data_IF_672263732654
#
_entry.id   IF_672263732654
#
_cell.length_a   1.000
_cell.length_b   1.000
_cell.length_c   1.000
_cell.angle_alpha   90.00
_cell.angle_beta   90.00
_cell.angle_gamma   90.00
#
_symmetry.space_group_name_H-M   'P 1'
#
loop_
_entity.id
_entity.type
_entity.pdbx_description
1 polymer ?
#
# COMPACT_ATOMS: atom_id res chain seq x y z
N UNK A 1 -40.23 -47.93 27.86
CA UNK A 1 -40.53 -45.89 27.71
C UNK A 1 -38.68 -45.89 27.05
N UNK A 2 -38.95 -45.92 25.52
CA UNK A 2 -37.83 -45.02 25.12
C UNK A 2 -37.90 -43.58 24.44
N UNK A 3 -37.08 -43.01 25.07
CA UNK A 3 -36.79 -41.69 24.45
C UNK A 3 -36.10 -41.60 23.92
N UNK A 4 -36.44 -40.86 22.27
CA UNK A 4 -35.88 -40.38 20.86
C UNK A 4 -35.27 -39.34 21.46
N UNK A 5 -34.11 -38.77 21.35
CA UNK A 5 -33.76 -38.27 21.27
C UNK A 5 -33.18 -37.19 19.95
N UNK A 6 -34.19 -36.31 19.62
CA UNK A 6 -33.68 -35.73 18.17
C UNK A 6 -32.79 -34.81 18.60
N UNK A 7 -32.07 -35.26 17.96
CA UNK A 7 -30.70 -33.86 16.95
C UNK A 7 -31.76 -33.00 16.44
N UNK A 8 -31.79 -31.94 16.63
CA UNK A 8 -32.36 -30.75 15.74
C UNK A 8 -30.49 -30.41 15.15
N UNK A 9 -30.71 -30.46 14.53
CA UNK A 9 -29.22 -30.15 13.26
C UNK A 9 -30.02 -28.45 12.90
N UNK A 10 -28.71 -27.78 13.46
CA UNK A 10 -29.11 -26.17 13.04
C UNK A 10 -28.83 -25.99 11.65
N UNK A 11 -29.83 -26.78 10.51
CA UNK A 11 -29.45 -26.20 9.37
C UNK A 11 -29.65 -24.52 9.15
N UNK A 12 -28.33 -24.40 8.94
CA UNK A 12 -28.00 -22.57 8.44
C UNK A 12 -29.23 -22.48 7.09
N UNK A 13 -30.02 -21.56 7.72
CA UNK A 13 -31.02 -21.25 7.21
C UNK A 13 -30.66 -20.05 6.13
N UNK A 14 -30.44 -20.29 5.29
CA UNK A 14 -30.21 -20.02 3.68
C UNK A 14 -31.25 -19.20 2.91
N UNK A 15 -31.39 -18.18 2.93
CA UNK A 15 -32.49 -17.29 2.85
C UNK A 15 -32.24 -17.28 1.02
N UNK A 16 -33.34 -17.52 0.31
CA UNK A 16 -33.33 -17.47 -1.09
C UNK A 16 -33.43 -16.27 -1.77
N UNK A 17 -32.20 -15.88 -2.46
CA UNK A 17 -31.70 -15.08 -3.28
C UNK A 17 -32.98 -14.19 -3.74
N UNK A 18 -33.61 -12.95 -3.56
CA UNK A 18 -34.19 -12.61 -4.79
C UNK A 18 -34.43 -12.72 -6.26
N UNK A 19 -35.68 -12.69 -6.94
CA UNK A 19 -36.05 -13.82 -7.90
C UNK A 19 -34.49 -12.42 -9.00
N UNK A 20 -34.57 -11.05 -9.27
CA UNK A 20 -33.81 -10.71 -9.88
C UNK A 20 -32.53 -10.64 -10.12
N UNK A 21 -32.31 -10.96 -8.37
CA UNK A 21 -30.14 -11.24 -8.12
C UNK A 21 -30.52 -12.87 -8.57
N UNK A 22 -31.04 -14.13 -8.69
CA UNK A 22 -30.88 -14.71 -8.86
C UNK A 22 -30.86 -15.29 -10.63
N UNK A 23 -31.70 -14.11 -11.33
CA UNK A 23 -31.79 -14.22 -12.60
C UNK A 23 -30.57 -13.54 -13.30
N UNK A 24 -29.82 -12.71 -12.73
CA UNK A 24 -28.44 -12.05 -13.36
C UNK A 24 -27.77 -12.68 -12.83
N UNK A 25 -27.50 -13.63 -11.63
CA UNK A 25 -26.30 -14.48 -11.43
C UNK A 25 -26.07 -15.82 -12.47
N UNK A 26 -27.77 -16.03 -12.71
CA UNK A 26 -27.86 -17.15 -14.03
C UNK A 26 -27.30 -16.39 -15.10
N UNK A 27 -27.87 -15.35 -15.71
CA UNK A 27 -27.75 -14.84 -16.99
C UNK A 27 -25.99 -14.54 -16.94
N UNK A 28 -25.38 -13.81 -16.08
CA UNK A 28 -23.72 -14.26 -15.55
C UNK A 28 -23.07 -15.28 -15.87
N UNK A 29 -23.83 -16.19 -15.70
CA UNK A 29 -23.09 -17.55 -15.67
C UNK A 29 -22.35 -18.01 -14.23
N UNK A 30 -22.61 -17.00 -13.31
CA UNK A 30 -22.20 -17.31 -11.75
C UNK A 30 -23.05 -18.53 -10.88
N UNK A 31 -22.69 -19.69 -10.29
CA UNK A 31 -23.39 -20.44 -9.65
C UNK A 31 -23.99 -19.63 -8.68
N UNK A 32 -24.82 -19.74 -8.07
CA UNK A 32 -24.91 -19.06 -6.64
C UNK A 32 -24.71 -19.98 -5.40
N UNK A 33 -24.17 -20.94 -5.55
CA UNK A 33 -23.33 -21.49 -4.60
C UNK A 33 -21.99 -20.45 -4.07
N UNK A 34 -21.45 -19.87 -5.13
CA UNK A 34 -20.43 -19.29 -5.09
C UNK A 34 -20.45 -17.71 -4.56
N UNK A 35 -21.33 -17.78 -4.57
CA UNK A 35 -22.02 -15.77 -4.14
C UNK A 35 -22.34 -16.01 -2.60
N UNK A 36 -21.70 -14.99 -1.81
CA UNK A 36 -21.95 -15.20 -0.29
C UNK A 36 -22.46 -13.48 -0.24
N UNK A 37 -24.08 -13.40 0.62
CA UNK A 37 -24.84 -12.33 0.89
C UNK A 37 -24.99 -11.77 1.88
N UNK A 38 -24.38 -10.30 2.22
CA UNK A 38 -25.11 -10.58 3.76
C UNK A 38 -25.58 -8.44 3.63
N UNK A 39 -26.89 -8.70 4.23
CA UNK A 39 -27.55 -7.07 3.96
C UNK A 39 -27.99 -7.37 5.30
N UNK A 40 -27.85 -6.03 5.82
CA UNK A 40 -28.34 -5.70 7.35
C UNK A 40 -28.18 -4.07 7.36
N UNK A 41 -29.60 -3.56 7.53
CA UNK A 41 -29.91 -2.57 8.16
C UNK A 41 -28.98 -1.67 9.45
N UNK A 42 -28.56 -0.85 9.14
CA UNK A 42 -27.98 -0.37 10.56
C UNK A 42 -28.29 -0.33 11.33
N UNK A 43 -30.25 -0.40 11.82
CA UNK A 43 -30.63 0.19 13.08
C UNK A 43 -31.29 -1.13 13.02
N UNK A 44 -31.31 -2.17 12.48
CA UNK A 44 -31.60 -2.89 12.64
C UNK A 44 -31.15 -4.47 13.57
N UNK A 45 -32.10 -5.19 14.10
CA UNK A 45 -31.45 -6.53 15.15
C UNK A 45 -30.88 -8.12 14.30
N UNK A 46 -31.30 -7.48 13.20
CA UNK A 46 -31.55 -9.29 12.04
C UNK A 46 -30.62 -8.72 10.84
N UNK A 47 -30.42 -9.22 9.89
CA UNK A 47 -30.00 -8.96 8.76
C UNK A 47 -31.31 -9.40 7.91
N UNK A 48 -31.34 -8.16 7.02
CA UNK A 48 -32.53 -8.45 5.80
C UNK A 48 -31.89 -10.12 4.91
N UNK A 49 -31.17 -10.08 4.80
CA UNK A 49 -30.76 -11.53 3.81
C UNK A 49 -29.52 -11.83 4.33
N UNK A 50 -29.63 -12.92 4.15
CA UNK A 50 -28.39 -14.03 4.61
C UNK A 50 -28.22 -15.08 4.10
N UNK A 51 -27.70 -15.10 2.61
CA UNK A 51 -27.26 -16.10 2.08
C UNK A 51 -25.71 -16.55 1.27
N UNK A 52 -25.76 -17.47 2.12
CA UNK A 52 -23.69 -18.03 2.40
C UNK A 52 -23.14 -17.69 2.88
N UNK A 53 -23.71 -16.61 4.04
CA UNK A 53 -23.30 -15.31 4.52
C UNK A 53 -22.29 -15.51 5.41
N UNK A 54 -21.82 -17.07 6.00
CA UNK A 54 -21.02 -17.59 6.52
C UNK A 54 -19.96 -18.36 6.01
N UNK A 55 -19.91 -18.66 5.05
CA UNK A 55 -18.92 -19.10 4.17
C UNK A 55 -17.69 -18.24 4.28
N UNK A 56 -16.19 -18.43 4.29
CA UNK A 56 -15.16 -17.64 4.10
C UNK A 56 -14.93 -17.72 2.88
N UNK A 57 -14.63 -16.21 1.83
CA UNK A 57 -14.96 -15.93 0.33
C UNK A 57 -13.54 -15.94 0.24
N UNK A 58 -12.76 -15.41 -0.64
CA UNK A 58 -11.71 -14.38 -1.16
C UNK A 58 -12.14 -12.99 -1.25
N UNK A 59 -11.77 -12.25 -0.39
CA UNK A 59 -12.29 -10.39 0.23
C UNK A 59 -11.90 -9.92 -1.14
N UNK A 60 -10.65 -10.01 -2.13
CA UNK A 60 -10.18 -8.98 -2.99
C UNK A 60 -9.81 -7.87 -1.80
N UNK A 61 -9.67 -6.88 -2.23
CA UNK A 61 -9.50 -5.29 -1.88
C UNK A 61 -10.33 -4.82 -0.30
N UNK A 62 -11.37 -5.43 -0.12
CA UNK A 62 -12.57 -5.33 1.09
C UNK A 62 -11.75 -5.97 2.54
N UNK A 63 -10.52 -6.21 2.42
CA UNK A 63 -9.96 -6.81 2.95
C UNK A 63 -8.95 -5.38 4.07
N UNK A 64 -8.89 -4.45 2.99
CA UNK A 64 -8.82 -3.27 4.03
C UNK A 64 -9.67 -2.60 4.76
N UNK A 65 -10.77 -3.43 4.37
CA UNK A 65 -11.77 -2.85 5.53
C UNK A 65 -11.58 -2.99 7.16
N UNK A 66 -11.13 -4.57 6.96
CA UNK A 66 -10.67 -4.79 8.04
C UNK A 66 -9.58 -3.91 8.85
N UNK A 67 -8.33 -3.57 8.06
CA UNK A 67 -6.87 -3.13 8.43
C UNK A 67 -7.43 -1.71 9.05
N UNK A 68 -8.47 -0.94 8.29
CA UNK A 68 -8.12 0.37 8.14
C UNK A 68 -9.19 0.43 9.36
N UNK A 69 -10.25 -0.33 9.51
CA UNK A 69 -10.97 -0.18 10.62
C UNK A 69 -10.39 -0.27 12.07
N UNK A 70 -9.99 -1.73 12.10
CA UNK A 70 -8.96 -1.96 13.20
C UNK A 70 -7.78 -0.78 13.42
N UNK A 71 -7.13 -0.23 12.55
CA UNK A 71 -6.32 1.09 12.49
C UNK A 71 -6.57 2.27 13.14
N UNK A 72 -7.51 2.53 12.96
CA UNK A 72 -8.51 3.66 13.19
C UNK A 72 -8.95 3.96 14.91
N UNK A 73 -9.10 2.58 15.44
CA UNK A 73 -9.74 2.59 16.45
C UNK A 73 -8.59 2.18 17.44
N UNK A 74 -7.29 1.40 17.45
CA UNK A 74 -5.94 0.96 17.90
C UNK A 74 -5.17 2.50 18.19
N UNK A 75 -5.24 3.20 16.92
CA UNK A 75 -4.60 3.95 16.54
C UNK A 75 -4.69 5.44 16.71
N UNK A 76 -5.98 5.67 16.55
CA UNK A 76 -7.20 6.89 16.65
C UNK A 76 -6.76 8.09 15.13
N UNK A 77 -7.67 7.98 14.55
CA UNK A 77 -7.47 9.33 13.59
C UNK A 77 -6.31 9.87 13.44
N UNK A 78 -6.07 10.53 14.85
CA UNK A 78 -4.99 11.43 14.64
C UNK A 78 -3.71 11.22 14.83
N UNK A 79 -3.90 9.71 14.51
CA UNK A 79 -2.16 9.24 14.78
C UNK A 79 -1.64 9.78 13.78
N UNK A 80 -0.27 9.84 13.70
CA UNK A 80 1.15 10.09 12.57
C UNK A 80 2.09 9.63 12.96
N UNK A 81 2.51 9.05 11.13
CA UNK A 81 4.17 8.39 11.50
C UNK A 81 4.90 9.24 11.63
N UNK A 82 6.36 9.47 12.01
CA UNK A 82 7.55 10.11 11.94
C UNK A 82 8.58 9.58 10.89
N UNK A 83 8.87 10.74 10.38
CA UNK A 83 10.39 10.43 9.73
C UNK A 83 11.63 11.40 10.35
N UNK A 84 12.78 10.62 10.39
CA UNK A 84 13.37 11.16 11.18
C UNK A 84 14.98 11.90 10.59
N UNK A 85 16.00 12.76 10.79
CA UNK A 85 17.08 13.06 9.92
C UNK A 85 17.81 12.89 11.40
N UNK A 86 19.03 12.43 11.19
CA UNK A 86 20.65 12.96 11.76
C UNK A 86 21.68 13.38 11.65
N UNK A 87 22.51 13.57 11.82
CA UNK A 87 24.11 13.94 11.87
C UNK A 87 24.68 12.65 12.36
N UNK A 88 25.89 11.70 11.26
CA UNK A 88 26.42 11.49 12.00
C UNK A 88 28.02 11.63 11.64
N UNK A 89 28.19 12.77 12.47
CA UNK A 89 29.56 13.85 12.27
C UNK A 89 29.59 14.82 12.67
N UNK A 90 30.38 16.00 12.44
CA UNK A 90 30.18 17.46 12.88
C UNK A 90 29.65 18.37 12.07
N UNK A 91 28.95 19.45 12.44
CA UNK A 91 28.11 20.22 11.68
C UNK A 91 29.05 21.29 12.08
N UNK A 92 29.57 21.96 10.52
CA UNK A 92 30.82 23.50 10.75
C UNK A 92 30.61 23.85 9.20
N UNK A 93 30.55 25.39 9.68
CA UNK A 93 30.63 26.03 8.21
C UNK A 93 29.72 25.33 7.24
N UNK A 94 28.42 25.13 7.45
CA UNK A 94 27.57 24.45 6.35
C UNK A 94 27.78 23.60 6.27
N UNK A 95 28.96 22.43 6.68
CA UNK A 95 28.93 21.32 6.03
C UNK A 95 29.06 20.14 7.20
N UNK A 96 28.01 19.07 6.67
CA UNK A 96 27.96 17.79 7.37
C UNK A 96 29.13 16.97 7.29
N UNK A 97 30.41 16.88 7.99
CA UNK A 97 31.62 16.59 7.88
C UNK A 97 31.44 14.78 8.34
N UNK A 98 30.46 13.93 7.37
CA UNK A 98 29.90 12.91 7.94
C UNK A 98 28.80 12.30 7.04
N UNK A 99 28.22 11.28 7.79
CA UNK A 99 26.88 10.38 7.05
C UNK A 99 25.82 11.16 7.69
N UNK A 100 24.82 11.51 6.43
CA UNK A 100 23.40 12.06 6.75
C UNK A 100 22.71 10.48 6.97
N UNK A 101 21.91 10.42 8.15
CA UNK A 101 20.55 9.50 8.37
C UNK A 101 19.65 9.91 7.92
N UNK A 102 18.77 9.25 7.31
CA UNK A 102 17.32 9.13 7.39
C UNK A 102 17.06 7.83 8.25
N UNK A 103 16.05 8.03 9.35
CA UNK A 103 15.25 6.56 9.67
C UNK A 103 13.96 6.97 9.21
N UNK A 104 13.36 6.53 8.81
CA UNK A 104 11.91 5.37 8.30
C UNK A 104 11.57 5.06 9.69
N UNK A 105 9.72 5.25 9.74
CA UNK A 105 8.94 4.51 10.66
C UNK A 105 7.62 4.25 9.95
N UNK A 106 7.70 4.14 8.90
CA UNK A 106 6.23 2.89 8.17
C UNK A 106 5.83 3.87 7.11
N UNK A 107 5.55 5.61 7.04
CA UNK A 107 4.86 6.46 6.83
C UNK A 107 4.29 5.79 5.54
N UNK A 108 3.17 5.66 5.17
CA UNK A 108 2.54 4.77 4.16
C UNK A 108 2.30 6.18 3.24
N UNK A 109 1.95 7.44 3.59
CA UNK A 109 1.62 8.33 2.64
C UNK A 109 2.91 9.31 2.49
N UNK A 110 4.09 9.15 2.73
CA UNK A 110 5.34 9.94 2.73
C UNK A 110 5.67 10.32 0.18
N UNK A 111 5.50 11.41 0.37
CA UNK A 111 5.33 11.57 -1.21
C UNK A 111 6.96 11.91 -1.48
N UNK A 112 7.38 12.78 -2.68
CA UNK A 112 8.44 13.64 -2.90
C UNK A 112 8.58 15.20 -2.04
N UNK A 113 7.03 15.77 -2.10
CA UNK A 113 6.96 16.69 -1.99
C UNK A 113 6.91 17.12 -0.13
N UNK A 114 6.84 15.88 0.49
CA UNK A 114 7.02 15.80 1.71
C UNK A 114 8.40 15.73 1.71
N UNK A 115 9.30 14.70 1.01
CA UNK A 115 10.59 14.72 0.78
C UNK A 115 11.38 16.24 0.72
N UNK A 116 10.83 17.22 -0.33
CA UNK A 116 11.05 17.94 -0.47
C UNK A 116 11.19 19.04 0.33
N UNK A 117 10.35 18.99 1.75
CA UNK A 117 9.93 19.92 2.64
C UNK A 117 10.77 19.39 3.71
N UNK A 118 11.24 18.48 3.62
CA UNK A 118 12.36 17.77 5.09
C UNK A 118 13.35 18.37 4.58
N UNK A 119 13.64 18.08 3.34
CA UNK A 119 15.17 18.68 2.43
C UNK A 119 15.34 20.51 2.56
N UNK A 120 14.16 20.80 2.66
CA UNK A 120 14.24 22.43 3.42
C UNK A 120 14.81 22.99 4.57
N UNK A 121 13.65 21.77 5.09
CA UNK A 121 13.57 21.72 6.34
C UNK A 121 15.31 21.46 7.32
N UNK A 122 16.40 20.76 6.28
CA UNK A 122 17.72 20.39 6.43
C UNK A 122 18.39 21.66 5.72
N UNK A 123 18.26 22.25 4.90
CA UNK A 123 18.94 23.17 4.68
C UNK A 123 18.84 24.70 5.20
N UNK A 124 17.30 24.67 6.10
CA UNK A 124 17.06 25.65 6.70
C UNK A 124 18.28 25.45 8.03
N UNK A 125 18.09 24.59 8.88
CA UNK A 125 18.94 23.51 10.13
C UNK A 125 20.58 23.85 9.94
N UNK A 126 20.57 24.11 8.73
CA UNK A 126 22.36 24.91 8.19
C UNK A 126 23.17 23.72 7.37
N UNK A 127 22.52 22.54 6.82
CA UNK A 127 23.28 21.63 5.97
C UNK A 127 23.41 22.23 4.67
N UNK A 128 24.63 22.75 3.96
CA UNK A 128 24.94 22.68 2.46
C UNK A 128 25.37 21.80 1.89
N UNK A 129 26.37 21.04 2.02
CA UNK A 129 27.05 19.99 1.59
C UNK A 129 27.00 18.91 2.93
N UNK A 130 27.48 17.69 2.08
CA UNK A 130 27.36 16.17 3.06
C UNK A 130 28.44 16.00 2.34
N UNK A 131 29.41 16.10 3.53
CA UNK A 131 30.70 15.06 2.77
C UNK A 131 30.87 13.51 2.98
N UNK A 132 30.16 12.69 3.63
CA UNK A 132 29.56 11.61 3.91
C UNK A 132 28.58 11.24 3.04
N UNK A 133 27.97 9.78 3.86
CA UNK A 133 26.78 8.95 3.03
C UNK A 133 25.69 9.46 3.00
N UNK A 134 24.27 9.20 2.24
CA UNK A 134 23.41 8.71 2.68
C UNK A 134 23.32 7.77 3.57
N UNK A 135 22.65 7.82 4.41
CA UNK A 135 22.53 6.53 5.76
C UNK A 135 21.05 6.54 5.52
N UNK A 136 20.14 5.20 4.91
CA UNK A 136 18.78 4.73 5.27
C UNK A 136 18.72 3.98 6.15
N UNK A 137 17.90 3.90 7.22
CA UNK A 137 17.60 3.28 8.67
C UNK A 137 16.42 2.86 8.56
N UNK A 138 16.01 1.15 7.68
CA UNK A 138 14.68 0.82 7.68
C UNK A 138 14.52 -0.12 8.64
N UNK A 139 15.35 -0.67 10.21
CA UNK A 139 15.54 -1.29 10.91
C UNK A 139 13.96 -0.92 11.73
N UNK A 140 13.15 0.30 11.83
CA UNK A 140 11.62 -0.21 12.12
C UNK A 140 10.78 -1.61 11.67
N UNK A 141 10.90 -1.98 10.71
CA UNK A 141 10.02 -3.30 10.21
C UNK A 141 11.43 -3.92 10.00
N UNK A 142 10.85 -5.13 10.29
CA UNK A 142 11.44 -6.78 10.16
C UNK A 142 12.12 -6.49 8.42
N UNK A 143 12.61 -7.13 8.10
CA UNK A 143 13.30 -7.32 6.96
C UNK A 143 12.33 -8.65 6.44
N UNK A 144 11.02 -8.46 5.88
CA UNK A 144 10.53 -9.61 4.97
C UNK A 144 11.47 -10.01 3.79
N UNK A 145 11.57 -11.38 3.84
CA UNK A 145 12.02 -12.13 2.50
C UNK A 145 11.11 -12.76 1.15
N UNK A 146 9.56 -12.35 1.56
CA UNK A 146 8.63 -12.87 1.07
C UNK A 146 7.75 -12.29 0.31
N UNK A 147 8.63 -12.71 -0.50
CA UNK A 147 8.27 -12.69 -2.06
C UNK A 147 7.02 -13.56 -2.39
N UNK A 148 5.61 -12.87 -2.29
CA UNK A 148 4.44 -13.07 -2.51
C UNK A 148 3.86 -13.51 -4.18
N UNK A 149 4.30 -14.23 -4.50
CA UNK A 149 4.03 -14.58 -5.87
C UNK A 149 2.83 -14.80 -6.54
N UNK A 150 1.93 -13.92 -6.65
CA UNK A 150 -0.23 -14.40 -6.19
C UNK A 150 0.10 -14.04 -8.19
N UNK A 151 0.60 -13.22 -8.83
CA UNK A 151 0.32 -13.33 -10.14
C UNK A 151 1.83 -12.50 -11.42
N UNK A 152 1.80 -12.92 -12.62
CA UNK A 152 2.38 -12.48 -13.19
C UNK A 152 3.36 -11.18 -13.22
N UNK A 153 2.71 -10.46 -12.93
CA UNK A 153 2.85 -8.74 -13.04
C UNK A 153 3.96 -8.06 -11.63
N UNK A 154 4.98 -8.71 -12.02
CA UNK A 154 5.72 -8.52 -10.78
C UNK A 154 5.92 -6.59 -10.57
N UNK A 155 6.15 -6.17 -11.74
CA UNK A 155 6.59 -4.60 -11.59
C UNK A 155 5.19 -3.80 -11.85
N UNK A 156 4.11 -3.95 -11.29
CA UNK A 156 3.25 -3.61 -11.12
C UNK A 156 2.92 -2.49 -9.92
N UNK A 157 3.01 -1.63 -10.12
CA UNK A 157 3.05 -0.47 -8.18
C UNK A 157 1.93 -1.17 -7.39
N UNK A 158 0.96 -1.81 -7.56
CA UNK A 158 0.12 -2.61 -7.01
C UNK A 158 0.44 -3.81 -5.93
N UNK A 159 1.96 -4.11 -6.51
CA UNK A 159 2.57 -5.11 -6.24
C UNK A 159 4.06 -5.17 -5.56
N UNK A 160 3.90 -3.58 -5.34
CA UNK A 160 5.06 -2.86 -4.34
C UNK A 160 5.42 -3.52 -3.19
N UNK A 161 6.48 -3.92 -2.42
CA UNK A 161 6.45 -4.22 -1.25
C UNK A 161 6.79 -2.90 0.44
N UNK A 162 6.05 -3.29 1.23
CA UNK A 162 6.35 -2.07 2.17
C UNK A 162 7.75 -1.96 2.40
N UNK A 163 8.20 -1.10 3.24
CA UNK A 163 9.33 -0.05 3.98
C UNK A 163 9.57 0.15 5.03
N UNK A 164 9.90 0.10 5.92
CA UNK A 164 9.98 1.43 6.97
C UNK A 164 10.65 2.41 6.62
N UNK A 165 11.05 2.70 4.82
CA UNK A 165 11.44 4.18 4.33
C UNK A 165 10.72 4.36 3.05
N UNK A 166 9.60 4.18 2.49
CA UNK A 166 8.78 4.26 1.20
C UNK A 166 8.55 5.60 0.53
N UNK A 167 9.28 6.31 -0.27
CA UNK A 167 8.96 7.18 -1.28
C UNK A 167 7.81 6.99 -1.92
N UNK A 168 7.06 7.98 -2.27
CA UNK A 168 5.93 7.62 -3.26
C UNK A 168 5.45 6.07 -4.01
N UNK A 169 5.22 5.54 -2.32
CA UNK A 169 5.25 3.97 -2.48
C UNK A 169 5.91 3.21 -3.90
N UNK A 170 7.46 3.95 -4.43
CA UNK A 170 7.84 3.62 -4.88
C UNK A 170 7.30 3.48 -5.97
N UNK A 171 6.62 3.98 -6.53
CA UNK A 171 5.49 4.26 -7.62
C UNK A 171 6.41 4.98 -8.86
N UNK A 172 6.94 4.46 -10.18
CA UNK A 172 7.00 5.50 -11.39
C UNK A 172 5.53 5.65 -11.90
N UNK A 173 5.31 6.29 -12.46
CA UNK A 173 3.99 6.33 -12.94
C UNK A 173 5.11 7.21 -14.72
N UNK A 174 4.58 6.14 -15.37
CA UNK A 174 4.72 6.18 -17.09
C UNK A 174 3.33 6.50 -17.80
N UNK A 175 3.99 8.35 -18.21
CA UNK A 175 2.64 8.93 -18.63
C UNK A 175 2.89 9.02 -20.74
N UNK A 176 2.02 8.33 -21.38
CA UNK A 176 2.04 7.92 -22.68
C UNK A 176 1.03 8.87 -23.39
N UNK A 177 1.27 9.17 -24.61
CA UNK A 177 1.18 10.23 -25.44
C UNK A 177 0.91 9.79 -26.66
N UNK A 178 0.34 9.55 -27.78
CA UNK A 178 0.23 9.85 -29.30
C UNK A 178 0.43 11.38 -29.79
N UNK A 179 1.19 11.56 -30.49
CA UNK A 179 1.37 12.67 -31.36
C UNK A 179 1.01 12.40 -32.88
N UNK A 180 1.24 13.67 -33.51
CA UNK A 180 0.53 13.23 -35.04
C UNK A 180 1.93 12.06 -35.45
N UNK A 181 2.77 11.80 -35.30
CA UNK A 181 4.15 11.09 -35.70
C UNK A 181 4.30 9.97 -35.24
N UNK A 182 4.19 10.54 -33.65
CA UNK A 182 4.86 9.08 -32.87
C UNK A 182 3.87 9.04 -31.75
N UNK A 183 4.59 8.07 -30.57
CA UNK A 183 3.69 7.77 -29.43
C UNK A 183 5.25 8.21 -28.39
N UNK A 184 4.98 9.31 -27.28
CA UNK A 184 5.60 9.80 -26.43
C UNK A 184 5.64 9.04 -24.95
N UNK A 185 6.76 8.65 -24.55
CA UNK A 185 6.65 8.05 -22.91
C UNK A 185 7.67 9.32 -22.19
N UNK A 186 7.02 9.22 -21.39
CA UNK A 186 7.80 10.21 -20.42
C UNK A 186 7.36 9.53 -18.69
N UNK A 187 8.20 10.33 -17.63
CA UNK A 187 7.75 10.28 -16.52
C UNK A 187 7.35 11.30 -15.47
N UNK A 188 6.20 10.93 -14.94
CA UNK A 188 5.25 12.35 -14.21
C UNK A 188 6.65 12.63 -13.18
N UNK A 189 6.69 11.76 -12.53
CA UNK A 189 8.38 12.47 -11.49
C UNK A 189 9.59 11.86 -12.42
N UNK A 190 10.62 12.91 -13.11
CA UNK A 190 11.31 12.31 -13.81
C UNK A 190 13.02 12.15 -12.78
N UNK A 191 13.14 10.62 -12.72
CA UNK A 191 14.48 10.52 -12.38
C UNK A 191 15.07 9.97 -13.57
N UNK A 192 16.15 10.54 -13.76
CA UNK A 192 17.54 10.51 -14.59
C UNK A 192 17.79 8.94 -14.62
N UNK A 193 18.02 8.68 -13.90
CA UNK A 193 18.26 6.28 -13.36
C UNK A 193 17.24 6.27 -13.88
N UNK A 194 16.20 6.10 -14.47
CA UNK A 194 15.11 5.55 -15.58
C UNK A 194 14.96 5.75 -16.33
N UNK A 195 15.99 4.77 -17.12
CA UNK A 195 16.03 5.20 -19.00
C UNK A 195 15.26 4.84 -19.80
N UNK A 196 14.21 5.20 -20.36
CA UNK A 196 13.16 4.87 -21.04
C UNK A 196 13.45 4.22 -22.40
N UNK A 197 13.37 3.42 -22.71
CA UNK A 197 13.18 3.23 -23.99
C UNK A 197 12.00 2.65 -24.86
N UNK A 198 11.73 3.85 -25.83
CA UNK A 198 10.51 3.80 -26.86
C UNK A 198 10.24 3.27 -27.93
N UNK A 199 9.89 2.17 -28.27
CA UNK A 199 10.02 1.21 -29.39
C UNK A 199 8.48 1.17 -29.81
N UNK A 200 7.78 1.98 -29.24
CA UNK A 200 5.78 1.61 -29.66
C UNK A 200 5.82 2.20 -30.98
N UNK A 201 4.80 1.61 -31.41
CA UNK A 201 4.43 2.21 -33.01
C UNK A 201 3.20 2.51 -33.00
N UNK A 202 3.01 3.60 -32.93
CA UNK A 202 2.11 4.50 -33.29
C UNK A 202 0.82 3.79 -34.25
N UNK A 203 -0.75 3.73 -33.95
CA UNK A 203 -1.62 3.34 -35.14
C UNK A 203 -2.83 4.14 -34.79
N UNK A 204 -3.53 4.19 -36.36
CA UNK A 204 -5.08 4.66 -36.16
C UNK A 204 -5.68 3.73 -35.47
N UNK A 205 -7.08 3.79 -35.12
CA UNK A 205 -8.25 3.23 -34.87
C UNK A 205 -8.34 3.64 -33.64
N UNK A 206 -9.52 2.97 -32.49
CA UNK A 206 -10.36 3.18 -30.92
C UNK A 206 -9.07 2.71 -30.03
N UNK A 207 -9.71 3.47 -29.07
CA UNK A 207 -8.22 3.08 -28.01
C UNK A 207 -8.56 1.34 -27.66
N UNK A 208 -9.80 0.88 -26.95
CA UNK A 208 -10.03 -0.09 -26.45
C UNK A 208 -9.23 -0.31 -24.90
N UNK A 209 -8.91 -2.09 -25.15
CA UNK A 209 -7.72 -2.08 -24.33
C UNK A 209 -6.52 -1.82 -24.31
N UNK A 210 -5.70 -1.05 -24.79
CA UNK A 210 -4.61 -0.81 -24.94
C UNK A 210 -3.39 -1.15 -24.50
N UNK A 211 -3.65 -1.97 -23.47
CA UNK A 211 -2.75 -2.67 -22.20
C UNK A 211 -2.47 -3.85 -22.85
N UNK A 212 -3.33 -4.97 -23.48
CA UNK A 212 -2.83 -6.02 -24.53
C UNK A 212 -2.20 -6.00 -25.28
N UNK A 213 -2.47 -4.77 -25.98
CA UNK A 213 -1.34 -4.41 -27.36
C UNK A 213 0.38 -3.87 -27.08
N UNK A 214 0.40 -3.66 -25.86
CA UNK A 214 1.96 -3.17 -24.99
C UNK A 214 2.39 -4.20 -24.58
N UNK A 215 3.94 -4.40 -24.84
CA UNK A 215 4.36 -4.76 -23.67
C UNK A 215 5.85 -4.29 -23.26
N UNK A 216 5.72 -4.50 -21.80
CA UNK A 216 7.34 -3.64 -21.45
C UNK A 216 8.17 -4.74 -20.39
N UNK A 217 9.74 -4.56 -20.52
CA UNK A 217 10.54 -5.47 -20.25
C UNK A 217 11.40 -4.35 -19.32
N UNK A 218 12.07 -4.89 -18.14
CA UNK A 218 12.64 -3.83 -17.02
C UNK A 218 14.13 -4.38 -16.61
N UNK A 219 14.42 -3.75 -16.83
CA UNK A 219 16.01 -4.37 -16.72
C UNK A 219 16.59 -3.21 -15.54
N UNK A 220 16.40 -3.54 -14.03
CA UNK A 220 17.74 -3.02 -13.17
C UNK A 220 18.40 -3.42 -13.10
N UNK A 221 19.46 -2.73 -12.45
CA UNK A 221 20.85 -2.85 -11.75
C UNK A 221 21.02 -1.91 -10.55
N UNK A 222 22.59 -1.71 -10.34
CA UNK A 222 22.37 -0.82 -9.08
C UNK A 222 22.48 0.78 -9.31
N UNK A 223 22.76 1.16 -10.59
CA UNK A 223 22.92 2.43 -10.73
C UNK A 223 21.91 2.97 -11.36
N UNK A 224 21.24 2.45 -11.82
CA UNK A 224 19.86 2.85 -13.19
C UNK A 224 18.93 1.00 -13.08
N UNK A 225 17.41 2.00 -13.71
CA UNK A 225 17.08 0.28 -14.49
C UNK A 225 16.70 1.16 -15.55
N UNK A 226 16.43 0.58 -17.12
CA UNK A 226 16.34 0.73 -17.98
C UNK A 226 14.75 -0.28 -18.42
N UNK A 227 13.78 0.62 -18.85
CA UNK A 227 12.26 0.35 -19.21
C UNK A 227 12.18 0.38 -20.80
N UNK A 228 11.73 -0.55 -21.38
CA UNK A 228 11.87 -1.03 -22.49
C UNK A 228 10.09 -0.75 -23.09
N UNK A 229 9.41 0.01 -23.52
CA UNK A 229 8.00 -0.57 -24.25
C UNK A 229 8.53 -0.77 -25.50
N UNK A 230 7.10 -1.47 -25.66
CA UNK A 230 7.11 -2.59 -27.23
C UNK A 230 5.36 -2.91 -27.39
N UNK A 231 5.31 -2.69 -28.73
CA UNK A 231 4.02 -2.86 -29.41
C UNK A 231 3.51 -1.62 -30.10
N UNK A 232 1.91 -1.57 -29.69
CA UNK A 232 1.29 -0.50 -30.51
C UNK A 232 0.42 0.47 -29.30
N UNK A 233 0.20 1.00 -30.06
CA UNK A 233 -0.73 2.93 -28.70
C UNK A 233 -1.44 3.73 -29.58
N UNK A 234 -2.69 3.17 -30.05
CA UNK A 234 -3.80 4.04 -30.52
C UNK A 234 -3.69 5.79 -30.94
N UNK A 235 -3.94 6.10 -31.41
CA UNK A 235 -3.73 7.75 -31.56
C UNK A 235 -5.12 8.72 -30.72
N UNK A 236 -6.41 7.30 -30.69
CA UNK A 236 -7.49 8.07 -29.96
C UNK A 236 -7.53 7.19 -28.61
N UNK A 237 -6.31 6.82 -27.77
CA UNK A 237 -6.18 6.56 -26.68
C UNK A 237 -5.61 8.01 -25.63
N UNK A 238 -5.38 9.19 -26.11
CA UNK A 238 -4.76 10.49 -25.93
C UNK A 238 -4.11 9.58 -24.42
N UNK A 239 -3.82 10.57 -23.36
CA UNK A 239 -3.36 10.64 -22.30
C UNK A 239 -3.33 9.71 -21.94
N UNK A 240 -2.25 8.08 -21.20
CA UNK A 240 -2.59 7.55 -20.36
C UNK A 240 -1.97 7.20 -19.72
N UNK A 241 -1.70 6.71 -18.52
CA UNK A 241 -0.89 6.27 -17.32
C UNK A 241 -0.23 4.44 -17.16
N UNK A 242 0.71 4.42 -16.74
CA UNK A 242 0.97 2.93 -16.23
C UNK A 242 2.13 3.21 -15.45
N UNK A 243 1.09 2.84 -13.82
CA UNK A 243 1.93 2.38 -12.59
C UNK A 243 2.63 1.56 -12.05
N UNK A 244 4.06 1.52 -12.37
CA UNK A 244 5.73 0.76 -12.24
C UNK A 244 6.45 0.62 -11.24
N UNK A 245 6.88 0.04 -10.34
CA UNK A 245 7.71 -0.02 -9.29
C UNK A 245 9.34 -0.70 -9.75
N UNK A 246 9.78 0.34 -10.37
CA UNK A 246 10.71 -0.49 -11.23
C UNK A 246 11.87 -0.53 -10.42
N UNK A 247 12.56 0.46 -9.33
CA UNK A 247 13.14 0.79 -8.88
C UNK A 247 13.21 -0.26 -6.74
N UNK A 248 14.58 -0.29 -6.63
CA UNK A 248 14.20 -0.77 -4.91
C UNK A 248 13.50 0.62 -4.14
N UNK A 249 13.17 0.24 -2.71
CA UNK A 249 12.62 1.39 -2.18
C UNK A 249 13.85 2.08 -1.67
N UNK A 250 15.35 2.05 -1.76
CA UNK A 250 16.28 1.88 -1.81
C UNK A 250 16.75 3.20 -2.37
N UNK A 251 17.16 2.37 -3.87
CA UNK A 251 17.17 3.31 -5.06
C UNK A 251 16.05 4.72 -5.38
N UNK A 252 14.67 4.40 -5.39
CA UNK A 252 13.84 5.04 -5.21
C UNK A 252 14.15 6.73 -4.45
N UNK A 253 14.27 6.40 -3.10
CA UNK A 253 14.52 7.05 -2.25
C UNK A 253 15.99 7.36 -2.07
N UNK A 254 16.79 7.10 -2.56
CA UNK A 254 18.20 7.54 -2.98
C UNK A 254 18.25 8.86 -4.44
N UNK A 255 17.28 7.85 -5.18
CA UNK A 255 17.93 9.24 -6.47
C UNK A 255 16.71 10.32 -6.40
N UNK A 256 15.16 9.80 -5.69
CA UNK A 256 14.54 11.20 -5.19
C UNK A 256 15.68 12.02 -4.14
N UNK A 257 16.58 12.03 -3.32
CA UNK A 257 17.55 12.40 -2.81
C UNK A 257 18.13 13.21 -3.24
N UNK A 258 18.90 12.60 -4.31
CA UNK A 258 20.26 13.08 -4.71
C UNK A 258 19.38 14.45 -6.12
N UNK A 259 17.96 14.36 -6.26
CA UNK A 259 17.55 15.05 -7.22
C UNK A 259 17.08 16.51 -6.38
N UNK A 260 16.15 16.06 -5.56
CA UNK A 260 15.69 17.21 -4.61
C UNK A 260 16.59 18.32 -3.95
N UNK A 261 17.89 17.46 -3.23
CA UNK A 261 18.92 17.83 -2.69
C UNK A 261 19.85 18.91 -3.68
N UNK A 262 20.36 18.70 -4.81
CA UNK A 262 20.59 19.26 -5.74
C UNK A 262 19.69 20.59 -5.97
N UNK A 263 18.31 20.16 -6.69
CA UNK A 263 17.28 21.35 -6.63
C UNK A 263 17.25 22.27 -5.73
N UNK A 264 17.30 21.89 -4.39
CA UNK A 264 17.83 23.06 -3.63
C UNK A 264 19.11 23.60 -3.05
N UNK A 265 19.96 23.27 -4.11
CA UNK A 265 21.46 23.71 -4.17
C UNK A 265 22.13 23.13 -3.20
N UNK A 266 21.72 21.65 -2.93
CA UNK A 266 22.70 21.18 -2.03
C UNK A 266 23.34 20.26 -2.83
N UNK A 267 25.20 19.96 -1.85
CA UNK A 267 25.69 19.07 -2.22
C UNK A 267 26.13 17.85 -1.77
N UNK A 268 26.38 16.87 -2.48
CA UNK A 268 26.38 15.27 -2.25
C UNK A 268 27.36 14.67 -3.20
N UNK A 269 28.44 13.93 -2.64
CA UNK A 269 28.96 13.29 -3.70
C UNK A 269 29.35 11.93 -3.47
N UNK A 270 28.07 11.62 -1.72
CA UNK A 270 28.31 10.06 -1.31
C UNK A 270 27.64 9.30 -2.12
N UNK A 271 27.55 7.45 -1.03
CA UNK A 271 26.94 6.46 -1.95
C UNK A 271 25.75 6.48 -1.09
N UNK A 272 25.00 5.39 -1.45
CA UNK A 272 23.82 5.19 -0.38
C UNK A 272 24.71 4.07 0.30
N UNK A 273 23.91 4.14 1.97
CA UNK A 273 24.28 2.92 2.93
C UNK A 273 22.76 2.57 3.25
N UNK A 274 22.44 1.40 3.57
CA UNK A 274 20.85 0.68 4.51
C UNK A 274 21.93 0.04 5.49
N UNK A 275 21.69 0.46 6.92
CA UNK A 275 22.48 0.83 7.84
C UNK A 275 21.38 0.94 9.01
N UNK A 276 21.02 0.35 10.00
CA UNK A 276 20.75 1.17 11.42
C UNK A 276 21.59 2.41 11.40
N UNK A 277 20.98 3.30 12.31
CA UNK A 277 21.03 4.62 12.21
C UNK A 277 22.21 4.64 13.86
N UNK A 278 23.70 4.58 13.46
CA UNK A 278 24.13 4.68 14.68
C UNK A 278 23.81 5.53 16.43
N UNK A 279 24.65 4.72 17.01
CA UNK A 279 23.98 5.19 18.53
C UNK A 279 24.55 6.62 18.69
N UNK A 280 25.84 7.12 18.35
CA UNK A 280 25.90 8.71 18.38
C UNK A 280 25.75 9.12 17.76
N UNK A 281 24.41 8.75 16.68
CA UNK A 281 23.96 9.94 15.64
C UNK A 281 23.01 10.73 16.17
N UNK A 282 23.31 12.41 16.21
CA UNK A 282 22.58 13.37 16.67
C UNK A 282 21.21 13.57 15.80
N UNK A 283 20.32 13.51 16.30
CA UNK A 283 18.88 14.27 15.39
C UNK A 283 18.89 15.51 15.36
N UNK A 284 18.79 15.87 13.69
CA UNK A 284 18.47 17.37 12.98
C UNK A 284 17.03 17.75 13.06
N UNK A 285 16.50 16.87 12.67
CA UNK A 285 15.03 16.96 12.22
C UNK A 285 14.16 15.80 12.45
N UNK A 286 12.93 16.30 12.51
CA UNK A 286 11.42 15.32 12.30
C UNK A 286 10.66 15.81 11.74
N UNK A 287 9.38 15.19 11.04
CA UNK A 287 8.41 14.86 10.29
C UNK A 287 7.70 14.53 10.21
N UNK A 288 6.24 15.01 10.76
CA UNK A 288 4.99 14.17 11.00
C UNK A 288 3.86 14.07 9.91
N UNK A 289 3.62 12.74 9.70
CA UNK A 289 2.62 12.69 7.83
C UNK A 289 1.26 13.17 8.55
N UNK A 290 0.60 13.29 7.59
CA UNK A 290 -0.82 13.23 7.40
C UNK A 290 -1.46 12.62 8.34
N UNK A 291 -2.50 13.26 9.43
CA UNK A 291 -3.15 12.08 10.19
C UNK A 291 -3.65 10.74 9.50
N UNK A 292 -3.69 9.89 10.69
CA UNK A 292 -4.13 8.25 9.98
C UNK A 292 -5.70 8.48 9.27
N UNK A 293 -6.64 9.55 9.82
CA UNK A 293 -8.12 9.49 9.19
C UNK A 293 -7.98 10.05 7.49
N UNK A 294 -6.82 10.54 7.22
CA UNK A 294 -6.54 10.89 6.08
C UNK A 294 -6.01 10.28 5.31
N UNK A 295 -4.57 9.46 5.79
CA UNK A 295 -4.64 8.39 5.16
C UNK A 295 -5.20 6.79 4.85
N UNK A 296 -6.38 6.78 6.10
CA UNK A 296 -7.51 5.46 5.83
C UNK A 296 -8.38 5.98 4.53
N UNK A 297 -8.48 7.14 4.14
CA UNK A 297 -9.59 7.83 3.19
C UNK A 297 -8.49 7.28 1.62
N UNK A 298 -7.17 7.69 1.66
CA UNK A 298 -6.40 7.73 0.46
C UNK A 298 -6.39 5.96 0.32
N UNK A 299 -6.40 5.22 1.30
CA UNK A 299 -6.08 3.70 1.03
C UNK A 299 -7.16 3.11 0.63
N UNK A 300 -8.64 3.88 1.30
CA UNK A 300 -9.85 3.02 0.89
C UNK A 300 -10.45 3.56 -0.19
N UNK A 301 -10.36 4.64 -0.54
CA UNK A 301 -10.64 5.26 -2.20
C UNK A 301 -9.66 5.30 -3.05
N UNK A 302 -8.75 5.20 -3.18
CA UNK A 302 -7.79 4.11 -3.86
C UNK A 302 -7.38 3.00 -4.03
N UNK A 303 -7.67 2.26 -3.18
CA UNK A 303 -7.66 0.91 -2.57
C UNK A 303 -6.21 0.48 -3.11
N UNK A 304 -5.39 1.48 -2.03
CA UNK A 304 -3.96 0.74 -2.13
C UNK A 304 -3.49 0.07 -2.02
N UNK A 305 -2.69 -0.63 -2.19
CA UNK A 305 -2.38 -2.65 -1.48
C UNK A 305 -1.68 -1.57 -0.40
N UNK A 306 -0.32 -1.18 -1.34
CA UNK A 306 0.99 -0.67 -0.78
C UNK A 306 0.87 -0.01 1.38
N UNK A 307 0.35 0.54 0.90
CA UNK A 307 -0.36 1.91 2.17
C UNK A 307 -1.20 0.52 3.00
N UNK A 308 -1.83 -0.24 2.16
CA UNK A 308 -2.80 -1.47 3.53
C UNK A 308 -1.96 -2.18 4.04
N UNK A 309 -1.02 -2.55 3.48
CA UNK A 309 0.53 -3.05 3.98
C UNK A 309 1.45 -2.74 4.67
N UNK A 310 2.01 -1.37 4.81
CA UNK A 310 2.38 -0.44 5.71
C UNK A 310 1.30 -0.37 6.49
N UNK A 311 0.29 0.05 6.84
CA UNK A 311 -0.58 0.43 7.85
C UNK A 311 -0.69 -1.39 8.88
N UNK A 312 -0.79 -2.57 8.01
CA UNK A 312 -0.94 -3.63 8.76
C UNK A 312 1.01 -3.82 9.79
N UNK A 313 1.74 -3.47 9.25
CA UNK A 313 3.15 -3.75 9.70
C UNK A 313 3.31 -2.67 10.82
N UNK A 314 2.70 -0.84 10.61
CA UNK A 314 2.72 0.14 11.47
C UNK A 314 1.56 -0.64 12.78
N UNK A 315 0.45 -1.11 12.79
CA UNK A 315 -0.35 -1.88 13.86
C UNK A 315 0.41 -3.25 14.61
N UNK A 316 1.72 -3.94 13.99
CA UNK A 316 2.37 -4.98 14.55
C UNK A 316 3.06 -4.35 15.73
N UNK A 317 3.84 -2.68 15.28
CA UNK A 317 4.79 -2.24 15.31
C UNK A 317 4.26 -1.20 16.81
N UNK A 318 3.19 -0.57 16.46
CA UNK A 318 2.72 0.37 17.52
C UNK A 318 2.36 -0.67 18.69
N UNK A 319 1.47 -1.97 18.56
CA UNK A 319 0.96 -2.93 19.61
C UNK A 319 1.69 -4.13 19.91
N UNK A 320 3.21 -3.94 19.94
CA UNK A 320 3.84 -5.13 20.69
C UNK A 320 4.11 -6.56 19.65
N UNK A 321 3.81 -6.15 18.41
CA UNK A 321 4.08 -7.40 17.19
C UNK A 321 5.33 -7.37 17.54
N UNK A 322 6.45 -7.97 17.67
CA UNK A 322 7.61 -8.43 17.95
C UNK A 322 7.68 -9.70 16.97
N UNK A 323 8.81 -9.92 15.96
CA UNK A 323 9.32 -8.58 15.15
C UNK A 323 7.87 -8.25 14.29
N UNK A 324 7.98 -7.32 13.76
CA UNK A 324 7.43 -5.99 13.16
C UNK A 324 7.42 -6.97 11.50
N UNK A 325 6.58 -7.98 11.10
CA UNK A 325 5.89 -8.50 10.18
C UNK A 325 4.75 -8.12 9.77
N UNK A 326 3.98 -8.28 8.93
CA UNK A 326 2.58 -8.63 8.72
C UNK A 326 1.82 -9.82 9.31
N UNK A 327 2.28 -11.05 9.95
CA UNK A 327 1.65 -12.03 10.32
C UNK A 327 1.70 -11.30 11.66
N UNK A 328 2.39 -10.74 12.59
CA UNK A 328 2.09 -9.88 13.95
C UNK A 328 1.01 -9.09 13.76
N UNK A 329 1.09 -7.90 12.81
CA UNK A 329 0.06 -7.29 12.30
C UNK A 329 -1.24 -8.28 12.58
N UNK A 330 -1.32 -9.05 11.23
CA UNK A 330 -2.72 -10.11 11.92
C UNK A 330 -3.18 -10.29 12.95
N UNK A 331 -2.47 -10.81 13.48
CA UNK A 331 -2.36 -11.17 15.04
C UNK A 331 -2.87 -10.48 16.04
N UNK A 332 -2.32 -9.03 15.49
CA UNK A 332 -2.81 -7.77 16.57
C UNK A 332 -4.26 -7.29 16.11
N UNK A 333 -4.67 -7.46 14.94
CA UNK A 333 -6.31 -7.43 14.61
C UNK A 333 -7.09 -8.34 14.94
N UNK A 334 -6.64 -9.98 15.08
CA UNK A 334 -7.22 -11.15 15.70
C UNK A 334 -7.58 -10.80 16.86
N UNK A 335 -6.56 -10.17 17.61
CA UNK A 335 -6.75 -9.89 19.29
C UNK A 335 -7.54 -8.84 19.62
N UNK A 336 -7.59 -7.44 18.75
CA UNK A 336 -8.19 -6.76 18.67
C UNK A 336 -9.94 -6.96 18.20
N UNK A 337 -9.93 -7.49 17.56
CA UNK A 337 -11.51 -8.57 17.27
C UNK A 337 -12.30 -9.13 18.65
N UNK A 338 -11.11 -10.72 19.35
CA UNK A 338 -11.74 -11.00 20.16
C UNK A 338 -11.64 -10.03 21.78
N UNK A 339 -10.98 -8.90 22.02
CA UNK A 339 -10.89 -7.92 22.80
C UNK A 339 -12.47 -6.93 22.66
N UNK A 340 -12.45 -6.86 21.42
CA UNK A 340 -13.95 -6.01 21.15
C UNK A 340 -15.43 -7.42 20.90
N UNK A 341 -15.21 -8.59 21.17
CA UNK A 341 -16.34 -9.61 21.37
C UNK A 341 -16.54 -10.17 19.95
N UNK A 342 -15.83 -10.13 19.26
CA UNK A 342 -15.93 -10.58 17.82
C UNK A 342 -14.70 -11.82 17.89
N UNK A 343 -15.22 -12.91 17.51
CA UNK A 343 -15.01 -14.11 17.45
C UNK A 343 -14.98 -14.34 15.46
N UNK A 344 -13.98 -13.92 15.02
CA UNK A 344 -14.29 -14.33 13.23
C UNK A 344 -12.78 -15.58 12.92
N UNK A 345 -13.14 -16.68 13.30
CA UNK A 345 -12.40 -18.03 13.22
C UNK A 345 -11.87 -18.23 11.72
N UNK A 346 -12.46 -18.02 10.61
CA UNK A 346 -12.32 -18.25 9.50
C UNK A 346 -11.46 -17.21 8.79
N UNK A 347 -11.70 -15.75 9.58
CA UNK A 347 -10.68 -14.98 9.41
C UNK A 347 -8.89 -14.88 9.03
N UNK A 348 -8.47 -14.64 7.09
CA UNK A 348 -7.28 -15.02 7.33
C UNK A 348 -6.63 -13.71 6.57
N UNK A 349 -5.55 -12.95 7.20
CA UNK A 349 -4.86 -11.86 7.24
C UNK A 349 -3.38 -12.23 6.60
N UNK A 350 -3.00 -12.25 5.79
CA UNK A 350 -1.52 -12.31 5.06
C UNK A 350 -0.49 -11.10 4.87
N UNK A 351 -0.85 -9.67 3.99
CA UNK A 351 -0.86 -8.86 3.82
C UNK A 351 -1.85 -7.35 4.07
N UNK A 352 -2.88 -7.76 4.46
CA UNK A 352 -4.10 -6.75 5.23
C UNK A 352 -4.68 -5.91 4.27
N UNK A 353 -4.20 -6.18 2.62
CA UNK A 353 -4.60 -5.53 1.35
C UNK A 353 -5.79 -5.93 0.25
N UNK A 354 -5.58 -7.53 0.85
CA UNK A 354 -6.60 -8.21 -0.06
C UNK A 354 -6.26 -8.90 -1.24
N UNK A 355 -5.14 -8.69 -1.32
CA UNK A 355 -3.71 -9.23 -2.56
C UNK A 355 -3.51 -10.61 -2.71
N UNK A 356 -3.78 -11.32 -1.72
CA UNK A 356 -3.39 -12.63 -1.51
C UNK A 356 -4.51 -13.48 -2.18
N UNK A 357 -3.98 -14.56 -2.32
CA UNK A 357 -5.18 -15.71 -2.76
C UNK A 357 -5.49 -16.35 -1.91
N UNK A 358 -5.21 -16.29 -0.25
CA UNK A 358 -5.46 -17.07 0.86
C UNK A 358 -6.50 -16.37 1.72
N UNK A 359 -6.21 -15.00 1.72
CA UNK A 359 -6.85 -13.84 2.23
C UNK A 359 -8.92 -13.95 2.33
N UNK A 360 -9.45 -14.35 3.69
CA UNK A 360 -10.51 -14.50 3.72
C UNK A 360 -11.51 -13.79 4.46
N UNK A 361 -12.98 -13.72 4.60
CA UNK A 361 -13.60 -13.39 5.26
C UNK A 361 -14.97 -13.91 4.90
N UNK A 362 -15.64 -14.14 6.20
CA UNK A 362 -17.53 -14.36 5.86
C UNK A 362 -17.85 -13.00 5.25
N UNK A 363 -19.35 -13.08 4.50
CA UNK A 363 -19.76 -12.03 3.98
C UNK A 363 -20.55 -11.33 5.50
N UNK A 364 -20.83 -12.03 6.17
CA UNK A 364 -21.54 -12.24 7.73
C UNK A 364 -20.84 -11.35 8.57
N UNK A 365 -19.54 -11.73 8.63
CA UNK A 365 -18.36 -11.07 9.45
C UNK A 365 -17.79 -9.54 8.64
N UNK A 366 -17.95 -9.92 7.87
CA UNK A 366 -17.43 -8.13 7.11
C UNK A 366 -18.74 -7.31 7.57
N UNK A 367 -20.24 -7.82 7.50
CA UNK A 367 -21.47 -6.98 7.46
C UNK A 367 -21.31 -6.55 8.81
N UNK A 368 -21.45 -7.19 10.04
CA UNK A 368 -21.37 -7.29 11.09
C UNK A 368 -19.73 -6.07 11.35
N UNK A 369 -19.14 -6.21 10.92
CA UNK A 369 -17.75 -5.33 11.31
C UNK A 369 -18.05 -3.79 10.44
N UNK A 370 -18.84 -3.60 9.29
CA UNK A 370 -19.37 -2.65 8.75
C UNK A 370 -20.65 -1.20 9.47
N UNK A 371 -21.19 -2.68 10.53
CA UNK A 371 -22.56 -2.07 11.30
C UNK A 371 -21.73 -1.50 12.38
N UNK A 372 -20.58 -2.67 12.92
CA UNK A 372 -19.96 -2.21 13.82
C UNK A 372 -19.19 -0.89 14.17
N UNK A 373 -18.64 -0.56 12.90
CA UNK A 373 -18.30 0.70 12.05
C UNK A 373 -19.18 2.08 12.69
N UNK A 374 -20.04 1.74 11.58
CA UNK A 374 -21.29 2.60 12.05
C UNK A 374 -21.75 2.99 13.06
N UNK A 375 -21.75 2.22 13.67
CA UNK A 375 -22.04 2.57 15.39
C UNK A 375 -20.83 3.46 16.66
N UNK A 376 -19.27 2.73 15.77
CA UNK A 376 -18.30 3.56 16.61
C UNK A 376 -18.32 5.26 16.55
N UNK A 377 -17.40 5.92 17.62
CA UNK A 377 -17.11 6.96 17.34
C UNK A 377 -16.52 8.11 16.24
N UNK A 378 -15.36 6.83 15.54
CA UNK A 378 -14.57 6.80 14.20
C UNK A 378 -15.07 6.73 13.16
N UNK A 379 -16.82 6.59 13.00
CA UNK A 379 -17.44 6.64 11.98
C UNK A 379 -17.18 7.54 9.98
N UNK A 380 -17.28 8.45 10.73
CA UNK A 380 -16.66 9.95 10.19
C UNK A 380 -15.54 9.36 9.26
N UNK A 381 -14.62 8.86 9.85
CA UNK A 381 -13.49 8.53 8.78
C UNK A 381 -13.35 7.36 8.22
N UNK A 382 -14.22 6.64 7.91
CA UNK A 382 -14.09 5.35 7.32
C UNK A 382 -14.58 5.49 6.21
#
# INVERSE_FOLDING_TARGET
MVFLIALAGSLAANAALPQSVADALKKAGVPEQNVALYVHAVADKTPLLSHNAAQAMNTASVMKVVTTHAALDLLTPAYRWKTEIYRDGELANWVLQGDLVIKGYGDPSFKAQDFWRLLISLRQAGVKKISGNLVIDKTYFANSKVEINFDSEKWRAYNATPSAFLVNGRNTSFKFNASEEAVNVSQEFELPEVVIVNQLKRTSGSCGDWRSRMAYDVKPNLEQVTVTFNGSYAAACGERFLELSVLSDEQYAFFTFKKLWRELGGEFNGTLKVAEKPVTAVKLLEQMSEPLGTVVRDINKWSNNVMAKQLLLTLAAEKNGLPVTEQAGAEVIKRWLQTNHFNFDELVIENGSGLSRIEQISAEHLGQLLVWAYNSPIMPEM
#
